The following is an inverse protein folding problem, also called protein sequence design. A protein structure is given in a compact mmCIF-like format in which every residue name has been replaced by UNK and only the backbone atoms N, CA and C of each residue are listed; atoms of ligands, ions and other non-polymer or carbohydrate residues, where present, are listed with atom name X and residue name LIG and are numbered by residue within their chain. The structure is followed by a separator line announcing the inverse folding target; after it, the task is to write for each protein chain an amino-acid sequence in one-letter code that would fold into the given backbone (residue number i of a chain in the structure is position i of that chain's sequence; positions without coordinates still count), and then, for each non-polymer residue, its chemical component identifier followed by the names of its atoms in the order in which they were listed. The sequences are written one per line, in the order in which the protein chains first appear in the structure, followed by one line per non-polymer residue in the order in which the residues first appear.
data_IF_806504701595
#
_entry.id   IF_806504701595
#
_cell.length_a   1.000
_cell.length_b   1.000
_cell.length_c   1.000
_cell.angle_alpha   90.00
_cell.angle_beta   90.00
_cell.angle_gamma   90.00
#
_symmetry.space_group_name_H-M   'P 1'
#
loop_
_entity.id
_entity.type
_entity.pdbx_description
1 polymer ?
#
# COMPACT_ATOMS: atom_id res chain seq x y z
N UNK A 1 82.05 28.07 42.84
CA UNK A 1 81.88 26.40 42.38
C UNK A 1 80.49 26.01 42.31
N UNK A 2 79.41 26.02 43.01
CA UNK A 2 78.33 25.81 43.47
C UNK A 2 77.36 26.41 42.61
N UNK A 3 77.34 27.69 41.79
CA UNK A 3 76.31 28.19 41.04
C UNK A 3 76.63 27.78 39.63
N UNK A 4 77.47 27.09 39.11
CA UNK A 4 77.84 26.67 37.88
C UNK A 4 76.82 24.96 37.73
N UNK A 5 76.74 24.17 38.48
CA UNK A 5 76.28 23.20 39.14
C UNK A 5 75.01 23.48 39.06
N UNK A 6 74.07 24.13 39.40
CA UNK A 6 72.53 24.39 39.73
C UNK A 6 72.04 24.50 37.75
N UNK A 7 73.01 25.30 36.99
CA UNK A 7 72.74 25.68 35.81
C UNK A 7 73.09 24.71 35.24
N UNK A 8 73.62 23.80 35.17
CA UNK A 8 73.56 22.57 34.52
C UNK A 8 72.16 20.99 34.98
N UNK A 9 71.75 21.12 36.12
CA UNK A 9 70.93 20.36 36.36
C UNK A 9 69.50 20.75 36.07
N UNK A 10 69.62 22.34 35.75
CA UNK A 10 68.26 22.51 35.33
C UNK A 10 68.09 22.56 34.01
N UNK A 11 68.45 22.41 32.94
CA UNK A 11 68.49 22.15 31.48
C UNK A 11 68.68 21.25 31.19
N UNK A 12 68.58 19.69 32.03
CA UNK A 12 68.40 18.66 31.35
C UNK A 12 67.58 17.60 31.69
N UNK A 13 66.03 18.23 31.92
CA UNK A 13 64.88 17.82 31.94
C UNK A 13 64.22 18.72 31.12
N UNK A 14 64.13 18.65 30.41
CA UNK A 14 62.93 18.77 28.97
C UNK A 14 61.78 18.01 29.07
N UNK A 15 60.37 18.16 29.84
CA UNK A 15 59.71 16.95 29.82
C UNK A 15 59.07 16.71 27.97
N UNK A 16 59.52 15.85 27.37
CA UNK A 16 59.14 15.24 25.85
C UNK A 16 57.80 15.13 26.17
N UNK A 17 57.10 15.66 25.96
CA UNK A 17 55.60 15.62 25.98
C UNK A 17 55.21 15.24 24.50
N UNK A 18 55.14 13.51 24.87
CA UNK A 18 54.43 12.60 23.26
C UNK A 18 53.34 12.96 23.62
N UNK A 19 52.93 13.86 22.49
CA UNK A 19 51.62 14.26 22.06
C UNK A 19 51.02 12.81 21.63
N UNK A 20 50.22 12.09 22.36
CA UNK A 20 49.73 10.55 21.94
C UNK A 20 48.73 10.98 20.99
N UNK A 21 48.95 10.97 19.74
CA UNK A 21 47.67 10.96 18.46
C UNK A 21 46.75 9.78 19.14
N UNK A 22 45.60 10.73 19.79
CA UNK A 22 44.61 9.76 19.95
C UNK A 22 43.50 9.00 18.69
N UNK A 23 43.61 7.72 18.04
CA UNK A 23 43.10 7.57 16.82
C UNK A 23 41.42 8.20 17.17
N UNK A 24 41.19 9.77 15.99
CA UNK A 24 39.86 9.45 16.18
C UNK A 24 38.71 8.46 15.22
N UNK A 25 38.21 7.41 16.70
CA UNK A 25 37.33 6.31 16.03
C UNK A 25 36.08 7.22 15.40
N UNK A 26 35.92 6.92 14.12
CA UNK A 26 35.51 7.09 13.18
C UNK A 26 34.09 6.40 13.50
N UNK A 27 33.40 6.05 14.31
CA UNK A 27 32.07 4.80 14.40
C UNK A 27 31.32 5.68 13.36
N UNK A 28 30.82 4.49 12.91
CA UNK A 28 29.46 4.40 11.78
C UNK A 28 28.68 3.25 12.17
N UNK A 29 27.49 3.30 11.80
CA UNK A 29 26.31 2.30 11.38
C UNK A 29 26.88 1.55 10.26
N UNK A 30 27.27 0.11 10.57
CA UNK A 30 27.32 -0.51 9.58
C UNK A 30 26.11 -1.05 8.64
N UNK A 31 25.41 -0.64 8.99
CA UNK A 31 23.50 -1.19 8.66
C UNK A 31 23.08 -0.15 7.81
N UNK A 32 23.93 1.39 8.12
CA UNK A 32 23.19 2.38 7.88
C UNK A 32 24.25 2.61 6.43
N UNK A 33 25.02 1.77 6.05
CA UNK A 33 26.77 1.78 5.04
C UNK A 33 25.74 1.07 3.38
N UNK A 34 25.68 1.76 3.02
CA UNK A 34 25.62 1.44 1.12
C UNK A 34 27.09 0.60 0.45
N UNK A 35 27.18 -0.43 0.52
CA UNK A 35 28.28 -0.98 -0.27
C UNK A 35 27.48 -1.68 -1.41
N UNK A 36 28.71 -2.03 -2.68
CA UNK A 36 28.16 -2.59 -3.89
C UNK A 36 27.40 -3.72 -3.28
N UNK A 37 27.83 -4.74 -2.27
CA UNK A 37 27.18 -6.14 -2.23
C UNK A 37 25.94 -5.54 -1.55
N UNK A 38 25.12 -4.61 -0.71
CA UNK A 38 24.12 -4.49 -0.26
C UNK A 38 23.52 -2.80 -1.19
N UNK A 39 23.59 -2.21 -2.29
CA UNK A 39 22.95 -1.13 -2.57
C UNK A 39 21.57 -1.69 -3.26
N UNK A 40 21.73 -2.82 -4.58
CA UNK A 40 20.31 -3.56 -4.51
C UNK A 40 19.58 -3.56 -3.50
N UNK A 41 19.80 -4.16 -2.30
CA UNK A 41 18.73 -4.30 -1.23
C UNK A 41 18.29 -3.53 -0.83
N UNK A 42 18.95 -2.18 -0.77
CA UNK A 42 18.56 -0.30 0.01
C UNK A 42 18.02 -0.03 -1.35
N UNK A 43 18.38 -0.07 -2.45
CA UNK A 43 17.98 0.67 -3.79
C UNK A 43 16.24 1.30 -3.24
N UNK A 44 15.41 0.52 -2.88
CA UNK A 44 13.73 1.25 -2.87
C UNK A 44 13.28 2.01 -1.43
N UNK A 45 14.86 1.79 -0.91
CA UNK A 45 14.58 2.20 1.13
C UNK A 45 14.43 3.95 0.84
N UNK A 46 13.44 4.26 0.81
CA UNK A 46 12.93 6.44 1.10
C UNK A 46 12.72 6.31 2.63
N UNK A 47 12.54 7.55 2.40
CA UNK A 47 11.94 8.23 3.86
C UNK A 47 10.12 8.35 3.42
N UNK A 48 9.54 7.78 2.15
CA UNK A 48 8.11 8.54 2.28
C UNK A 48 6.81 7.17 2.91
N UNK A 49 6.31 8.47 2.87
CA UNK A 49 4.85 7.33 3.67
C UNK A 49 4.01 6.44 2.40
N UNK A 50 3.63 5.29 2.71
CA UNK A 50 2.84 4.76 1.92
C UNK A 50 1.87 5.32 1.11
N UNK A 51 1.47 6.45 1.61
CA UNK A 51 0.55 7.33 0.39
C UNK A 51 1.82 8.67 -0.38
N UNK A 52 3.03 8.91 0.32
CA UNK A 52 3.27 9.73 -0.45
C UNK A 52 4.66 8.39 -1.67
N UNK A 53 5.17 7.38 -1.41
CA UNK A 53 5.18 6.71 -2.46
C UNK A 53 4.12 6.80 -3.70
N UNK A 54 3.21 6.27 -3.12
CA UNK A 54 2.17 5.86 -4.04
C UNK A 54 1.24 7.07 -4.81
N UNK A 55 2.27 8.14 -5.46
CA UNK A 55 1.55 9.23 -6.53
C UNK A 55 1.19 8.75 -7.50
N UNK A 56 -0.01 9.76 -8.70
CA UNK A 56 -0.70 9.66 -8.90
C UNK A 56 0.25 8.94 -10.31
N UNK A 57 1.70 9.03 -10.62
CA UNK A 57 1.61 8.34 -11.65
C UNK A 57 2.38 6.74 -11.83
N UNK A 58 2.42 6.86 -10.09
CA UNK A 58 3.44 5.35 -9.80
C UNK A 58 1.88 4.80 -9.75
N UNK A 59 0.49 5.31 -9.45
CA UNK A 59 -0.64 4.53 -9.27
C UNK A 59 -1.01 3.96 -11.10
N UNK A 60 -1.31 5.13 -11.57
CA UNK A 60 -1.37 4.65 -13.33
C UNK A 60 -0.49 3.70 -13.95
N UNK A 61 0.66 3.59 -13.91
CA UNK A 61 2.11 2.69 -14.21
C UNK A 61 1.18 1.43 -13.36
N UNK A 62 0.86 1.54 -12.39
CA UNK A 62 0.88 -0.04 -11.51
C UNK A 62 -0.70 -0.66 -11.90
N UNK A 63 -1.65 0.21 -12.50
CA UNK A 63 -2.99 -0.35 -13.07
C UNK A 63 -2.22 -0.87 -14.29
N UNK A 64 -1.61 0.20 -14.82
CA UNK A 64 -1.36 -0.67 -16.48
C UNK A 64 -0.88 -1.86 -16.28
N UNK A 65 0.19 -2.06 -15.85
CA UNK A 65 0.77 -3.14 -15.29
C UNK A 65 0.32 -4.55 -15.24
N UNK A 66 -0.69 -4.12 -14.07
CA UNK A 66 -1.54 -4.62 -12.79
C UNK A 66 -2.54 -5.60 -14.14
N UNK A 67 -3.12 -4.71 -14.96
CA UNK A 67 -4.46 -4.84 -16.04
C UNK A 67 -3.76 -5.85 -17.02
N UNK A 68 -2.26 -5.24 -17.70
CA UNK A 68 -1.99 -6.93 -18.69
C UNK A 68 -1.69 -7.61 -17.87
N UNK A 69 -0.76 -7.96 -16.80
CA UNK A 69 -0.59 -9.10 -16.03
C UNK A 69 -1.63 -9.94 -15.62
N UNK A 70 -2.79 -9.42 -15.12
CA UNK A 70 -3.60 -10.41 -15.34
C UNK A 70 -4.40 -11.01 -16.46
N UNK A 71 -4.72 -9.92 -17.29
CA UNK A 71 -4.93 -10.59 -19.11
C UNK A 71 -4.19 -11.51 -19.33
N UNK A 72 -2.51 -11.45 -19.03
CA UNK A 72 -1.75 -12.63 -19.77
C UNK A 72 -1.60 -13.80 -19.01
N UNK A 73 -1.85 -13.84 -17.71
CA UNK A 73 -1.34 -14.72 -16.92
C UNK A 73 -2.68 -15.67 -15.97
N UNK A 74 -2.93 -16.49 -16.30
CA UNK A 74 -4.31 -17.58 -16.41
C UNK A 74 -3.86 -17.97 -14.67
N UNK A 75 -2.59 -17.86 -13.76
CA UNK A 75 -2.70 -17.52 -12.47
C UNK A 75 -2.80 -16.45 -11.79
N UNK A 76 -3.09 -15.72 -12.58
CA UNK A 76 -3.59 -14.42 -11.58
C UNK A 76 -4.90 -14.19 -12.19
N UNK A 77 -5.28 -14.59 -12.91
CA UNK A 77 -6.80 -14.04 -13.31
C UNK A 77 -7.44 -15.38 -12.12
N UNK A 78 -7.03 -16.47 -12.06
CA UNK A 78 -7.51 -17.19 -11.37
C UNK A 78 -7.53 -16.96 -9.64
N UNK A 79 -6.30 -16.97 -9.11
CA UNK A 79 -6.63 -16.33 -7.86
C UNK A 79 -7.22 -14.45 -7.79
N UNK A 80 -7.65 -13.68 -8.89
CA UNK A 80 -8.64 -12.88 -8.82
C UNK A 80 -10.20 -13.23 -8.76
N UNK A 81 -10.10 -13.82 -9.08
CA UNK A 81 -11.16 -14.86 -9.64
C UNK A 81 -11.87 -15.49 -8.56
N UNK A 82 -10.77 -16.33 -7.99
CA UNK A 82 -11.43 -16.85 -6.49
C UNK A 82 -11.55 -16.15 -5.77
N UNK A 83 -11.09 -15.02 -5.06
CA UNK A 83 -11.33 -14.08 -4.19
C UNK A 83 -12.34 -12.80 -4.33
N UNK A 84 -12.91 -12.94 -5.86
CA UNK A 84 -14.08 -12.42 -5.96
C UNK A 84 -15.33 -13.44 -5.53
N UNK A 85 -15.05 -14.88 -6.21
CA UNK A 85 -16.12 -15.57 -5.77
C UNK A 85 -16.37 -15.86 -3.94
N UNK A 86 -15.52 -16.15 -3.58
CA UNK A 86 -15.23 -15.97 -1.97
C UNK A 86 -15.75 -15.27 -1.06
N UNK A 87 -15.21 -13.78 -1.73
CA UNK A 87 -16.01 -12.27 -0.99
C UNK A 87 -17.30 -12.35 -0.50
N UNK A 88 -17.33 -12.95 -2.24
CA UNK A 88 -18.84 -12.20 -2.42
C UNK A 88 -20.18 -13.08 -1.95
N UNK A 89 -19.64 -14.78 -2.16
CA UNK A 89 -20.32 -15.78 -2.40
C UNK A 89 -21.45 -15.90 -3.09
N UNK A 90 -23.14 -16.13 -2.33
CA UNK A 90 -24.41 -15.72 -3.05
C UNK A 90 -24.63 -13.95 -2.93
N UNK A 91 -23.70 -13.16 -2.44
CA UNK A 91 -24.39 -11.85 -2.19
C UNK A 91 -24.75 -11.48 -0.87
N UNK A 92 -24.57 -10.39 -0.40
CA UNK A 92 -25.11 -9.94 1.11
C UNK A 92 -26.40 -10.31 0.99
N UNK A 93 -26.69 -10.17 2.16
CA UNK A 93 -27.76 -11.11 2.96
C UNK A 93 -28.05 -9.41 4.33
N UNK A 94 -29.08 -8.70 4.05
CA UNK A 94 -29.27 -7.69 5.31
C UNK A 94 -30.34 -8.70 6.58
N UNK A 95 -29.78 -8.37 7.35
CA UNK A 95 -30.12 -8.56 9.01
C UNK A 95 -30.27 -7.92 9.39
N UNK A 96 -31.64 -7.52 10.26
CA UNK A 96 -32.56 -6.22 10.77
C UNK A 96 -32.37 -6.33 12.13
N UNK A 97 -32.33 -5.56 13.22
CA UNK A 97 -32.29 -5.88 14.46
C UNK A 97 -33.28 -4.83 15.07
N UNK A 98 -34.65 -4.43 14.47
CA UNK A 98 -35.59 -4.02 14.43
C UNK A 98 -36.50 -4.39 15.29
N UNK A 99 -37.04 -4.21 16.63
CA UNK A 99 -38.18 -4.25 17.53
C UNK A 99 -39.41 -4.60 17.21
N UNK A 100 -39.80 -5.00 16.33
CA UNK A 100 -40.84 -5.22 15.12
C UNK A 100 -40.19 -6.99 14.03
N UNK A 101 -40.92 -7.42 14.50
CA UNK A 101 -40.54 -8.68 13.40
C UNK A 101 -41.32 -8.86 12.56
N UNK A 102 -42.23 -8.17 12.29
CA UNK A 102 -43.05 -7.95 10.96
C UNK A 102 -42.44 -6.99 9.92
N UNK A 103 -42.04 -5.66 9.95
CA UNK A 103 -41.52 -5.11 9.89
C UNK A 103 -39.73 -5.36 9.55
N UNK A 104 -39.17 -6.01 10.18
CA UNK A 104 -38.26 -6.13 9.96
C UNK A 104 -37.92 -7.46 8.80
N UNK A 105 -38.96 -8.55 8.60
CA UNK A 105 -38.96 -9.44 7.47
C UNK A 105 -39.27 -8.49 6.24
N UNK A 106 -40.39 -7.58 6.63
CA UNK A 106 -40.82 -6.57 5.40
C UNK A 106 -39.37 -5.88 4.57
N UNK A 107 -38.54 -5.41 5.28
CA UNK A 107 -37.08 -4.80 4.82
C UNK A 107 -36.62 -5.81 4.53
N UNK A 108 -36.18 -6.90 4.95
CA UNK A 108 -35.06 -7.73 4.47
C UNK A 108 -36.03 -8.21 3.27
N UNK A 109 -37.02 -8.74 2.72
CA UNK A 109 -37.76 -9.02 1.41
C UNK A 109 -37.35 -8.18 0.56
N UNK A 110 -37.72 -6.70 1.22
CA UNK A 110 -37.45 -5.82 0.01
C UNK A 110 -36.28 -5.50 -0.30
N UNK A 111 -35.40 -5.53 0.47
CA UNK A 111 -33.64 -5.76 0.23
C UNK A 111 -33.37 -6.66 -0.41
N UNK A 112 -33.81 -7.50 -0.51
CA UNK A 112 -33.18 -8.86 -1.32
C UNK A 112 -33.85 -8.79 -2.64
N UNK A 113 -34.96 -8.33 -2.72
CA UNK A 113 -35.78 -8.20 -4.33
C UNK A 113 -35.11 -7.27 -5.18
N UNK A 114 -34.46 -6.39 -4.43
CA UNK A 114 -34.01 -4.80 -4.94
C UNK A 114 -32.30 -5.60 -5.44
N UNK A 115 -32.09 -6.31 -4.02
CA UNK A 115 -30.82 -6.58 -4.85
C UNK A 115 -31.05 -7.71 -5.83
N UNK A 116 -31.50 -8.79 -5.67
CA UNK A 116 -31.68 -9.62 -7.15
C UNK A 116 -31.67 -8.76 -8.11
N UNK A 117 -33.38 -7.50 -8.47
CA UNK A 117 -32.88 -6.73 -9.63
C UNK A 117 -31.98 -5.85 -10.22
N UNK A 118 -31.49 -5.52 -8.69
CA UNK A 118 -30.04 -4.10 -10.02
C UNK A 118 -28.91 -5.92 -9.68
N UNK A 119 -28.64 -7.25 -10.00
CA UNK A 119 -27.86 -8.12 -9.30
C UNK A 119 -26.54 -7.77 -8.62
N UNK A 120 -27.00 -7.12 -7.69
CA UNK A 120 -25.89 -6.51 -6.82
C UNK A 120 -24.85 -7.84 -6.30
N UNK A 121 -25.45 -9.20 -6.24
CA UNK A 121 -23.91 -10.03 -6.55
C UNK A 121 -22.71 -9.42 -7.49
N UNK A 122 -23.12 -9.80 -8.65
CA UNK A 122 -22.37 -9.34 -9.83
C UNK A 122 -21.86 -7.75 -9.63
N UNK A 123 -22.73 -6.95 -9.41
CA UNK A 123 -21.54 -5.97 -9.14
C UNK A 123 -20.55 -6.14 -8.36
N UNK A 124 -21.20 -6.65 -7.04
CA UNK A 124 -20.05 -6.94 -6.04
C UNK A 124 -18.83 -7.60 -6.48
N UNK A 125 -18.96 -8.57 -6.99
CA UNK A 125 -17.57 -9.15 -8.01
C UNK A 125 -17.31 -8.74 -8.88
N UNK A 126 -17.29 -7.96 -9.89
CA UNK A 126 -16.99 -7.27 -10.78
C UNK A 126 -16.12 -5.80 -9.78
N UNK A 127 -16.75 -5.34 -8.76
CA UNK A 127 -15.62 -4.66 -7.59
C UNK A 127 -14.94 -4.74 -7.24
N UNK A 128 -15.02 -6.45 -6.43
CA UNK A 128 -14.11 -7.12 -5.88
C UNK A 128 -12.74 -7.35 -7.03
N UNK A 129 -13.11 -7.60 -8.38
CA UNK A 129 -12.11 -7.98 -9.34
C UNK A 129 -11.16 -6.92 -9.55
N UNK A 130 -12.04 -5.58 -9.70
CA UNK A 130 -11.74 -4.21 -9.65
C UNK A 130 -10.54 -3.49 -8.67
N UNK A 131 -10.94 -3.74 -7.39
CA UNK A 131 -10.28 -3.78 -6.51
C UNK A 131 -8.89 -4.10 -6.25
N UNK A 132 -8.42 -5.53 -6.80
CA UNK A 132 -7.61 -5.94 -6.89
C UNK A 132 -6.54 -6.02 -8.42
N UNK A 133 -6.79 -5.33 -8.94
CA UNK A 133 -6.64 -5.19 -10.85
C UNK A 133 -6.04 -3.78 -10.47
N UNK A 134 -7.11 -2.90 -10.25
CA UNK A 134 -6.65 -1.17 -10.10
C UNK A 134 -6.76 -0.32 -9.18
N UNK A 135 -7.02 -1.37 -8.02
CA UNK A 135 -6.67 -0.34 -6.82
C UNK A 135 -7.62 0.14 -5.86
N UNK A 136 -8.49 0.79 -7.09
CA UNK A 136 -9.97 1.37 -6.42
C UNK A 136 -11.30 1.15 -7.99
N UNK A 137 -12.07 1.12 -6.47
CA UNK A 137 -13.76 1.14 -7.35
C UNK A 137 -14.69 2.51 -6.62
N UNK A 138 -15.13 2.41 -7.44
CA UNK A 138 -16.59 3.42 -7.01
C UNK A 138 -17.72 3.11 -7.58
N UNK A 139 -18.80 3.01 -6.99
CA UNK A 139 -20.20 2.89 -7.10
C UNK A 139 -21.34 4.23 -7.02
N UNK A 140 -22.09 3.82 -7.73
CA UNK A 140 -23.29 5.20 -8.22
C UNK A 140 -24.80 4.66 -7.50
N UNK A 141 -25.04 5.02 -6.38
CA UNK A 141 -26.27 4.89 -6.46
C UNK A 141 -27.24 5.68 -6.87
N UNK A 142 -28.05 5.26 -7.64
CA UNK A 142 -28.92 6.71 -8.53
C UNK A 142 -30.44 6.19 -8.14
N UNK A 143 -31.31 7.04 -8.07
CA UNK A 143 -33.13 6.64 -7.95
C UNK A 143 -33.21 7.27 -9.81
N UNK A 144 -33.97 6.16 -10.47
CA UNK A 144 -34.55 7.10 -11.09
C UNK A 144 -35.67 7.66 -11.28
N UNK A 145 -35.76 8.73 -11.25
CA UNK A 145 -37.07 9.45 -11.64
C UNK A 145 -38.05 9.43 -12.37
N UNK A 146 -37.93 8.71 -13.58
CA UNK A 146 -38.94 7.86 -14.56
C UNK A 146 -39.21 6.72 -14.82
N UNK A 147 -40.17 6.28 -14.85
CA UNK A 147 -40.06 4.76 -15.55
C UNK A 147 -39.22 4.47 -16.79
N UNK A 148 -38.17 3.71 -16.72
CA UNK A 148 -37.01 2.98 -17.46
C UNK A 148 -37.84 2.06 -18.53
N UNK A 149 -38.38 2.71 -19.68
CA UNK A 149 -38.63 2.63 -20.60
C UNK A 149 -37.89 1.81 -21.51
N UNK A 150 -38.45 0.16 -21.40
CA UNK A 150 -37.58 -1.42 -21.78
C UNK A 150 -37.19 -1.19 -23.60
N UNK A 151 -36.17 -0.36 -23.78
CA UNK A 151 -36.11 -0.09 -25.18
C UNK A 151 -34.80 0.74 -25.51
N UNK A 152 -33.47 0.30 -25.95
CA UNK A 152 -32.34 1.29 -26.52
C UNK A 152 -31.09 0.96 -26.27
N UNK A 153 -30.61 -0.50 -26.72
CA UNK A 153 -29.60 -0.90 -26.57
C UNK A 153 -28.78 0.37 -27.25
N UNK A 154 -28.12 0.99 -26.86
CA UNK A 154 -26.61 1.89 -27.73
C UNK A 154 -26.10 1.20 -28.67
N UNK A 155 -26.01 2.07 -29.90
CA UNK A 155 -24.62 0.87 -30.56
C UNK A 155 -23.18 0.90 -29.97
N UNK A 156 -22.79 0.06 -30.22
CA UNK A 156 -21.00 0.15 -30.14
C UNK A 156 -20.63 0.94 -30.68
N UNK A 157 -20.32 1.87 -29.87
CA UNK A 157 -19.07 3.31 -30.50
C UNK A 157 -18.05 2.92 -31.29
N UNK A 158 -17.87 2.97 -32.58
CA UNK A 158 -16.87 3.08 -33.48
C UNK A 158 -15.29 3.56 -33.20
#
# INVERSE_FOLDING_TARGET
MLAALRRVLYLAVRPRVILHRVPVVRARYDAAQTTPDNFRHWAAADSLSANAANSPAVRHTLRIRSRYEIANNSYAKGIVLTLANDTIGTGPRLQTQIDDDALSRAVEREFAAWAEEVRLADLLRTMRMAKATDGEVFALLARADAPMTRGGIAPPIS
#
